data_IF_642129186863
#
_entry.id   IF_642129186863
#
_cell.length_a   1.000
_cell.length_b   1.000
_cell.length_c   1.000
_cell.angle_alpha   90.00
_cell.angle_beta   90.00
_cell.angle_gamma   90.00
#
_symmetry.space_group_name_H-M   'P 1'
#
loop_
_entity.id
_entity.type
_entity.pdbx_description
1 polymer ?
#
# COMPACT_ATOMS: atom_id res chain seq x y z
N UNK A 1 6.69 4.43 -6.73
CA UNK A 1 7.48 3.42 -5.84
C UNK A 1 7.06 3.03 -4.84
N UNK A 2 6.52 3.34 -4.03
CA UNK A 2 5.67 2.37 -3.02
C UNK A 2 4.94 1.54 -3.09
N UNK A 3 3.72 1.69 -3.93
CA UNK A 3 3.31 0.54 -4.63
C UNK A 3 3.91 -0.63 -4.83
N UNK A 4 4.87 -0.64 -5.83
CA UNK A 4 5.94 -1.25 -6.28
C UNK A 4 6.64 -2.48 -5.28
N UNK A 5 6.76 -1.97 -4.31
CA UNK A 5 7.71 -2.49 -3.06
C UNK A 5 6.62 -2.78 -2.11
N UNK A 6 5.40 -2.26 -2.13
CA UNK A 6 4.30 -3.31 -1.38
C UNK A 6 3.85 -4.49 -2.08
N UNK A 7 3.95 -4.48 -3.50
CA UNK A 7 3.11 -5.94 -4.60
C UNK A 7 4.05 -6.39 -4.24
N UNK A 8 5.52 -6.08 -4.46
CA UNK A 8 6.16 -7.17 -4.50
C UNK A 8 6.49 -7.82 -2.89
N UNK A 9 6.36 -6.96 -1.87
CA UNK A 9 6.52 -7.59 -0.68
C UNK A 9 5.20 -8.57 -0.24
N UNK A 10 3.97 -8.19 -0.83
CA UNK A 10 2.35 -9.07 -0.91
C UNK A 10 3.28 -10.27 -1.22
N UNK A 11 3.75 -10.56 -2.51
CA UNK A 11 4.05 -11.52 -3.21
C UNK A 11 4.91 -12.43 -3.05
N UNK A 12 5.78 -11.77 -2.24
CA UNK A 12 6.54 -12.61 -0.90
C UNK A 12 6.18 -13.16 -0.04
N UNK A 13 5.39 -13.05 0.79
CA UNK A 13 5.32 -13.05 2.19
C UNK A 13 3.84 -13.93 1.40
N UNK A 14 3.26 -14.09 0.39
CA UNK A 14 2.38 -14.95 0.12
C UNK A 14 2.72 -16.42 0.13
N UNK A 15 4.09 -16.41 -0.65
CA UNK A 15 4.99 -17.15 -1.36
C UNK A 15 5.68 -17.70 0.50
N UNK A 16 5.72 -17.33 1.11
CA UNK A 16 6.10 -17.46 1.93
C UNK A 16 5.24 -18.63 2.99
N UNK A 17 3.48 -18.18 3.19
CA UNK A 17 2.90 -18.61 3.58
C UNK A 17 2.56 -19.95 3.03
N UNK A 18 2.68 -20.33 1.60
CA UNK A 18 2.89 -21.38 1.15
C UNK A 18 3.99 -22.36 1.18
N UNK A 19 4.88 -21.96 1.44
CA UNK A 19 6.17 -22.40 1.81
C UNK A 19 6.25 -23.02 3.31
N UNK A 20 5.52 -22.37 4.21
CA UNK A 20 5.06 -22.65 5.48
C UNK A 20 4.51 -23.84 5.27
N UNK A 21 3.13 -23.77 4.71
CA UNK A 21 2.40 -25.16 4.31
C UNK A 21 2.90 -26.34 3.93
N UNK A 22 4.24 -26.43 3.11
CA UNK A 22 4.66 -27.68 2.45
C UNK A 22 6.13 -27.64 2.79
N UNK A 23 6.52 -27.17 3.58
CA UNK A 23 8.15 -27.37 3.72
C UNK A 23 7.98 -27.40 5.55
N UNK A 24 8.91 -27.88 5.86
CA UNK A 24 9.07 -27.86 7.34
C UNK A 24 10.00 -26.44 7.95
N UNK A 25 9.51 -26.16 9.23
CA UNK A 25 9.93 -24.88 9.33
C UNK A 25 11.50 -25.27 10.49
N UNK A 26 11.55 -26.11 10.21
CA UNK A 26 13.09 -26.67 11.46
C UNK A 26 14.02 -26.56 10.39
N UNK A 27 13.95 -27.87 9.31
CA UNK A 27 14.88 -27.82 8.46
C UNK A 27 15.32 -26.49 7.47
N UNK A 28 14.28 -25.27 7.17
CA UNK A 28 14.25 -24.42 6.41
C UNK A 28 14.03 -23.39 6.90
N UNK A 29 14.95 -23.58 8.23
CA UNK A 29 14.69 -21.44 8.88
C UNK A 29 15.32 -20.94 8.59
N UNK A 30 16.35 -20.50 7.77
CA UNK A 30 17.18 -19.93 7.18
C UNK A 30 16.48 -19.32 6.33
N UNK A 31 15.93 -19.73 5.23
CA UNK A 31 15.60 -19.68 3.86
C UNK A 31 13.97 -18.92 4.39
N UNK A 32 13.57 -19.54 5.41
CA UNK A 32 12.01 -18.70 5.77
C UNK A 32 12.35 -17.37 6.44
N UNK A 33 13.11 -17.19 7.33
CA UNK A 33 13.62 -15.76 8.08
C UNK A 33 14.19 -15.18 6.41
N UNK A 34 14.96 -15.50 6.12
CA UNK A 34 15.30 -14.42 4.88
C UNK A 34 13.86 -14.11 3.63
N UNK A 35 13.64 -15.14 3.28
CA UNK A 35 11.72 -14.80 2.64
C UNK A 35 10.61 -13.88 3.68
N UNK A 36 10.95 -13.70 5.16
CA UNK A 36 10.47 -13.03 5.76
C UNK A 36 10.69 -11.58 5.94
N UNK A 37 11.92 -11.44 5.79
CA UNK A 37 12.84 -10.64 6.25
C UNK A 37 12.64 -9.75 4.90
N UNK A 38 12.52 -10.00 3.91
CA UNK A 38 12.59 -9.46 2.50
C UNK A 38 11.15 -8.66 2.63
N UNK A 39 10.15 -9.75 3.02
CA UNK A 39 8.38 -9.42 2.86
C UNK A 39 8.38 -7.81 3.83
N UNK A 40 9.14 -8.19 5.01
CA UNK A 40 9.21 -7.08 5.94
C UNK A 40 9.94 -5.78 5.22
N UNK A 41 11.00 -5.97 4.55
CA UNK A 41 11.57 -4.75 3.73
C UNK A 41 10.77 -4.06 2.96
N UNK A 42 9.85 -4.73 2.18
CA UNK A 42 9.06 -3.96 0.84
C UNK A 42 7.97 -3.29 1.98
N UNK A 43 7.33 -3.76 3.12
CA UNK A 43 6.14 -2.83 3.30
C UNK A 43 7.15 -1.85 4.57
N UNK A 44 8.06 -1.83 5.11
CA UNK A 44 9.04 -1.21 5.64
C UNK A 44 8.71 0.08 4.55
N UNK A 45 9.56 0.12 3.57
CA UNK A 45 10.10 1.04 2.56
C UNK A 45 8.89 1.49 2.26
N UNK A 46 7.62 1.27 1.72
CA UNK A 46 5.97 1.84 1.45
C UNK A 46 5.83 2.26 2.97
N UNK A 47 5.71 1.83 3.88
CA UNK A 47 5.51 2.67 4.89
C UNK A 47 6.34 4.15 4.98
N UNK A 48 7.47 3.92 4.85
CA UNK A 48 8.30 5.22 4.79
C UNK A 48 8.11 6.15 3.96
N UNK A 49 7.57 5.97 2.60
CA UNK A 49 7.27 6.38 1.65
C UNK A 49 5.60 7.22 1.82
N UNK A 50 4.95 6.58 2.11
CA UNK A 50 3.64 7.13 2.77
C UNK A 50 3.24 7.94 3.88
N UNK A 51 4.60 8.10 5.08
CA UNK A 51 4.76 9.35 6.18
C UNK A 51 5.27 10.15 5.26
N UNK A 52 6.36 10.14 4.29
CA UNK A 52 7.01 11.79 3.62
C UNK A 52 5.52 12.23 2.46
N UNK A 53 5.10 11.45 2.43
CA UNK A 53 4.01 11.42 1.03
C UNK A 53 2.79 12.40 1.72
N UNK A 54 2.41 11.91 3.47
CA UNK A 54 1.73 12.54 4.70
C UNK A 54 1.99 13.96 4.61
N UNK A 55 3.44 13.77 5.03
CA UNK A 55 3.92 15.23 5.21
C UNK A 55 3.59 16.61 4.36
N UNK A 56 3.96 16.04 3.44
CA UNK A 56 3.57 16.58 1.95
C UNK A 56 2.62 17.57 2.10
N UNK A 57 1.51 16.57 1.62
CA UNK A 57 0.12 17.06 1.92
C UNK A 57 -0.95 17.71 3.07
N UNK A 58 -0.41 17.08 4.05
CA UNK A 58 -0.92 17.58 5.61
C UNK A 58 -0.30 19.13 5.62
N UNK A 59 -1.42 19.97 5.91
CA UNK A 59 -0.94 21.53 6.13
C UNK A 59 -0.49 21.84 7.37
N UNK A 60 0.75 22.20 8.04
CA UNK A 60 1.65 22.11 9.03
C UNK A 60 0.29 22.69 10.10
N UNK A 61 -0.95 23.11 10.14
CA UNK A 61 -2.07 23.96 11.19
C UNK A 61 -2.55 23.12 11.72
N UNK A 62 -2.79 21.79 11.02
CA UNK A 62 -3.53 20.13 11.35
C UNK A 62 -2.27 19.21 11.14
N UNK A 63 -1.10 19.07 11.43
CA UNK A 63 -0.33 17.81 10.93
C UNK A 63 -0.38 17.20 11.97
N UNK A 64 0.00 18.31 13.30
CA UNK A 64 0.04 17.20 14.85
C UNK A 64 -1.39 16.33 14.95
N UNK A 65 -2.66 16.79 14.40
CA UNK A 65 -3.83 16.40 15.00
C UNK A 65 -3.99 15.32 14.03
N UNK A 66 -3.73 14.98 12.76
CA UNK A 66 -3.74 14.54 11.48
C UNK A 66 -2.89 12.82 12.24
N UNK A 67 -1.49 13.36 12.29
CA UNK A 67 -0.76 12.30 12.68
C UNK A 67 -1.20 11.70 14.09
N UNK A 68 -1.89 12.12 14.93
CA UNK A 68 -2.07 11.52 16.29
C UNK A 68 -3.27 10.54 15.87
N UNK A 69 -4.54 11.05 14.61
CA UNK A 69 -5.67 10.17 14.46
C UNK A 69 -4.64 9.07 13.20
N UNK A 70 -3.81 8.91 12.35
CA UNK A 70 -2.99 7.90 12.27
C UNK A 70 -2.35 6.97 12.68
N UNK A 71 -1.78 7.81 14.37
CA UNK A 71 -1.29 6.59 15.38
C UNK A 71 -2.28 5.59 15.88
N UNK A 72 -3.12 6.36 16.35
CA UNK A 72 -4.48 6.37 17.09
C UNK A 72 -5.04 4.85 16.38
N UNK A 73 -5.16 4.81 14.91
CA UNK A 73 -5.59 3.93 14.17
C UNK A 73 -4.78 2.67 13.95
N UNK A 74 -3.29 3.19 13.73
CA UNK A 74 -2.34 1.93 13.96
C UNK A 74 -2.09 1.32 15.29
N UNK A 75 -2.65 1.76 16.37
CA UNK A 75 -2.57 1.33 17.73
C UNK A 75 -3.60 0.01 17.54
N UNK A 76 -4.85 0.77 16.81
CA UNK A 76 -6.06 -0.30 16.39
C UNK A 76 -5.55 -1.53 15.78
N UNK A 77 -4.78 -0.91 14.58
CA UNK A 77 -4.56 -2.37 14.03
C UNK A 77 -3.38 -3.30 14.25
N UNK A 78 -2.80 -2.64 15.22
CA UNK A 78 -1.49 -3.60 16.18
C UNK A 78 -2.57 -4.51 17.55
N UNK A 79 -3.57 -3.83 17.52
CA UNK A 79 -4.34 -4.99 18.20
C UNK A 79 -5.05 -5.89 17.53
N UNK A 80 -5.72 -6.16 16.33
CA UNK A 80 -6.00 -6.80 15.48
C UNK A 80 -4.86 -8.02 14.84
N UNK A 81 -3.94 -7.50 15.21
CA UNK A 81 -2.64 -8.26 14.68
C UNK A 81 -2.46 -9.56 15.84
N UNK A 82 -2.68 -8.94 17.02
CA UNK A 82 -2.91 -10.20 18.10
C UNK A 82 -3.73 -11.35 17.58
N UNK A 83 -5.06 -11.17 17.32
CA UNK A 83 -5.87 -11.75 16.96
C UNK A 83 -5.24 -12.90 15.59
N UNK A 84 -4.78 -12.15 14.49
CA UNK A 84 -4.59 -12.45 13.71
C UNK A 84 -3.58 -14.17 13.38
N UNK A 85 -2.25 -13.99 14.71
CA UNK A 85 -1.39 -14.56 15.54
C UNK A 85 -1.85 -15.70 16.06
N UNK A 86 -3.37 -15.38 16.58
CA UNK A 86 -3.89 -16.52 16.97
C UNK A 86 -4.15 -17.74 16.21
N UNK A 87 -4.77 -17.10 15.10
CA UNK A 87 -4.73 -17.98 13.97
C UNK A 87 -3.95 -19.11 13.03
N UNK A 88 -2.83 -18.60 13.82
CA UNK A 88 -1.46 -19.41 13.62
C UNK A 88 -1.55 -20.86 13.90
N UNK A 89 -2.78 -20.88 15.12
CA UNK A 89 -2.94 -22.14 16.59
C UNK A 89 -3.74 -23.19 15.56
N UNK A 90 -4.97 -23.00 14.67
CA UNK A 90 -5.30 -23.41 13.96
C UNK A 90 -4.79 -24.08 12.30
N UNK A 91 -3.87 -23.21 11.65
CA UNK A 91 -3.60 -23.56 10.90
C UNK A 91 -2.45 -22.24 10.72
N UNK A 92 -1.27 -23.05 10.62
CA UNK A 92 0.24 -22.43 10.57
C UNK A 92 0.70 -21.15 9.05
N UNK A 93 0.25 -21.59 8.25
CA UNK A 93 0.49 -20.80 7.08
C UNK A 93 -1.05 -19.53 7.08
N UNK A 94 -2.38 -19.46 7.45
CA UNK A 94 -3.32 -18.88 7.49
C UNK A 94 -2.76 -17.08 8.40
N UNK A 95 -1.63 -16.97 8.84
CA UNK A 95 -1.27 -15.51 9.18
C UNK A 95 -0.93 -14.95 8.27
N UNK A 96 0.09 -15.67 7.34
CA UNK A 96 0.86 -14.96 6.10
C UNK A 96 -0.06 -15.07 5.22
N UNK A 97 -1.34 -15.83 4.82
CA UNK A 97 -1.84 -15.66 3.61
C UNK A 97 -2.99 -14.15 4.40
N UNK A 98 -3.47 -13.93 5.50
CA UNK A 98 -4.06 -13.04 6.08
C UNK A 98 -3.95 -11.54 5.48
N UNK A 99 -2.49 -11.33 6.23
CA UNK A 99 -0.98 -10.27 6.09
C UNK A 99 -1.03 -9.80 4.86
N UNK A 100 -1.13 -10.74 3.36
CA UNK A 100 -0.62 -10.86 1.80
C UNK A 100 -1.92 -10.05 1.75
N UNK A 101 -3.21 -10.38 2.10
CA UNK A 101 -4.28 -10.42 1.07
C UNK A 101 -4.76 -8.67 1.62
N UNK A 102 -4.34 -8.42 3.28
CA UNK A 102 -4.08 -7.01 3.41
C UNK A 102 -3.08 -5.97 2.89
N UNK A 103 -2.22 -6.68 2.38
CA UNK A 103 -0.94 -5.81 2.00
C UNK A 103 -1.19 -5.75 0.25
N UNK A 104 -2.18 -6.68 -0.46
CA UNK A 104 -2.81 -6.12 -2.16
C UNK A 104 -3.74 -5.49 -1.93
N UNK A 105 -4.75 -5.43 -0.44
CA UNK A 105 -5.78 -4.09 -0.56
C UNK A 105 -4.84 -2.94 -0.27
N UNK A 106 -3.92 -2.84 0.75
CA UNK A 106 -3.04 -1.55 0.75
C UNK A 106 -2.54 -1.02 -0.96
N UNK A 107 -1.87 -1.87 -1.67
CA UNK A 107 -1.14 -1.71 -2.76
C UNK A 107 -2.11 -0.94 -3.96
N UNK A 108 -3.57 -2.01 -3.51
CA UNK A 108 -4.81 -1.20 -4.89
C UNK A 108 -4.84 0.18 -4.46
N UNK A 109 -5.10 0.03 -2.91
CA UNK A 109 -5.69 1.66 -2.47
C UNK A 109 -4.48 2.65 -3.04
N UNK A 110 -3.09 2.53 -2.60
CA UNK A 110 -2.19 3.24 -3.19
C UNK A 110 -1.65 3.02 -4.67
N UNK A 111 -2.68 2.49 -5.06
CA UNK A 111 -2.96 2.46 -6.98
C UNK A 111 -3.83 3.12 -7.56
N UNK A 112 -4.92 3.38 -6.47
CA UNK A 112 -6.24 4.38 -6.64
C UNK A 112 -5.44 5.81 -5.73
N UNK A 113 -4.79 5.97 -5.18
CA UNK A 113 -4.12 7.58 -4.67
C UNK A 113 -3.61 8.11 -5.93
N UNK A 114 -4.20 9.48 -6.67
CA UNK A 114 -3.09 9.82 -7.51
C UNK A 114 -1.81 10.04 -7.38
N UNK A 115 -1.12 9.71 -8.03
CA UNK A 115 0.61 9.89 -8.30
C UNK A 115 0.07 11.91 -7.99
N UNK A 116 0.79 12.01 -7.13
CA UNK A 116 1.07 13.53 -6.46
C UNK A 116 2.20 14.29 -7.64
N UNK A 117 2.66 13.23 -8.61
CA UNK A 117 3.44 13.99 -9.69
C UNK A 117 2.99 15.13 -10.45
N UNK A 118 2.74 15.85 -9.98
CA UNK A 118 2.28 17.06 -11.07
C UNK A 118 1.22 18.12 -10.39
N UNK A 119 0.22 18.24 -9.22
CA UNK A 119 -0.25 18.93 -8.77
C UNK A 119 -0.04 19.79 -7.99
N UNK A 120 -0.07 20.99 -7.54
CA UNK A 120 0.10 22.19 -6.81
C UNK A 120 -0.37 22.09 -5.43
N UNK A 121 0.52 21.49 -4.44
CA UNK A 121 -0.19 21.16 -3.13
C UNK A 121 -0.80 22.63 -2.00
N UNK A 122 -2.09 22.01 -2.29
CA UNK A 122 -2.84 22.64 -1.25
C UNK A 122 -1.93 23.63 -0.23
N UNK A 123 -1.53 24.90 0.11
CA UNK A 123 -1.09 25.51 0.90
C UNK A 123 -1.95 25.83 2.15
N UNK A 124 -3.23 25.55 2.44
CA UNK A 124 -4.37 26.28 3.08
C UNK A 124 -5.39 24.79 2.74
N UNK A 125 -5.83 25.30 4.64
CA UNK A 125 -7.02 23.94 4.69
C UNK A 125 -8.37 24.03 3.49
N UNK A 126 -8.49 25.53 3.25
CA UNK A 126 -9.89 25.85 2.20
C UNK A 126 -9.34 25.23 1.04
N UNK A 127 -8.09 24.77 0.27
CA UNK A 127 -7.66 24.29 -0.60
C UNK A 127 -7.63 23.26 -0.43
N UNK A 128 -7.24 22.64 0.34
CA UNK A 128 -7.30 21.04 0.89
C UNK A 128 -8.85 20.64 0.20
N UNK A 129 -9.47 21.58 0.86
CA UNK A 129 -11.40 21.07 1.08
C UNK A 129 -11.77 20.70 0.21
N UNK A 130 -11.55 22.35 -0.74
CA UNK A 130 -11.83 22.21 -2.38
C UNK A 130 -11.66 21.10 -3.84
N UNK A 131 -10.58 20.98 -2.75
CA UNK A 131 -9.50 20.02 -4.05
C UNK A 131 -10.35 18.42 -3.76
N UNK A 132 -10.92 18.45 -2.33
CA UNK A 132 -11.68 17.00 -1.96
C UNK A 132 -12.63 17.01 -2.73
N UNK A 133 -13.70 18.47 -2.62
CA UNK A 133 -14.77 18.15 -3.42
C UNK A 133 -14.90 17.78 -4.75
N UNK A 134 -14.00 18.11 -5.77
CA UNK A 134 -13.48 18.26 -6.98
C UNK A 134 -13.21 16.74 -7.34
N UNK A 135 -12.83 16.13 -6.41
CA UNK A 135 -11.98 14.73 -6.74
C UNK A 135 -12.95 13.39 -5.87
N UNK A 136 -13.18 12.59 -7.07
CA UNK A 136 -13.85 11.38 -6.59
C UNK A 136 -12.63 10.38 -5.92
N UNK A 137 -13.32 9.83 -4.64
CA UNK A 137 -12.46 8.59 -3.83
C UNK A 137 -11.90 7.75 -3.74
N UNK A 138 -12.37 7.37 -5.67
CA UNK A 138 -11.79 6.02 -6.33
C UNK A 138 -11.45 6.91 -7.58
N UNK A 139 -10.50 7.41 -7.73
CA UNK A 139 -9.65 8.02 -9.23
C UNK A 139 -8.69 6.71 -9.10
N UNK A 140 -8.81 5.51 -10.51
CA UNK A 140 -8.00 5.02 -10.50
C UNK A 140 -7.12 5.87 -11.66
N UNK A 141 -5.89 5.66 -11.64
CA UNK A 141 -5.33 6.39 -12.91
C UNK A 141 -4.64 6.06 -13.89
N UNK A 142 -4.49 4.32 -13.29
CA UNK A 142 -4.18 3.33 -14.00
C UNK A 142 -5.34 3.14 -15.70
N UNK A 143 -6.40 3.33 -15.26
CA UNK A 143 -7.38 3.08 -16.40
C UNK A 143 -7.52 4.66 -17.13
N UNK A 144 -6.85 5.99 -16.69
CA UNK A 144 -7.20 6.67 -17.71
C UNK A 144 -5.86 6.62 -18.32
N UNK A 145 -4.90 6.22 -17.78
CA UNK A 145 -3.55 6.55 -18.48
C UNK A 145 -3.25 5.57 -19.87
N UNK A 146 -4.40 4.31 -19.67
CA UNK A 146 -4.44 3.57 -20.73
C UNK A 146 -5.84 4.01 -21.90
N UNK A 147 -6.46 4.80 -21.43
CA UNK A 147 -7.70 5.14 -22.25
C UNK A 147 -7.05 6.29 -22.92
N UNK A 148 -5.73 7.40 -22.57
CA UNK A 148 -5.17 8.54 -23.34
C UNK A 148 -4.28 7.80 -24.43
N UNK A 149 -3.58 7.20 -23.57
CA UNK A 149 -2.80 6.54 -24.81
C UNK A 149 -3.25 5.56 -25.74
N UNK A 150 -4.75 5.11 -25.83
CA UNK A 150 -5.47 4.20 -26.95
C UNK A 150 -5.68 5.82 -27.94
N UNK A 151 -6.49 6.84 -27.20
CA UNK A 151 -6.44 7.66 -27.98
C UNK A 151 -5.19 8.80 -28.50
N UNK A 152 -4.06 8.66 -28.14
CA UNK A 152 -3.02 9.45 -29.28
C UNK A 152 -2.43 8.02 -30.49
N UNK A 153 -2.85 6.65 -29.49
CA UNK A 153 -2.57 6.42 -30.98
C UNK A 153 -3.65 6.17 -32.27
N UNK A 154 -5.04 6.39 -31.79
CA UNK A 154 -5.82 6.52 -32.78
C UNK A 154 -5.69 8.05 -33.74
N UNK A 155 -5.12 9.09 -32.65
CA UNK A 155 -4.97 10.34 -33.70
C UNK A 155 -3.85 10.12 -34.46
N UNK A 156 -3.08 9.22 -34.01
CA UNK A 156 -1.55 9.12 -34.75
C UNK A 156 -2.03 8.19 -35.99
N UNK A 157 -2.99 7.39 -36.12
CA UNK A 157 -3.41 6.82 -37.43
C UNK A 157 -4.26 7.45 -38.71
N UNK A 158 -4.56 8.84 -37.79
CA UNK A 158 -5.69 9.26 -39.06
C UNK A 158 -4.83 10.86 -39.24
N UNK A 159 -4.21 11.00 -39.13
CA UNK A 159 -3.43 11.99 -39.42
C UNK A 159 -2.10 11.25 -41.20
N UNK A 160 -2.52 12.28 -42.32
CA UNK A 160 -2.10 11.20 -43.91
C UNK A 160 -0.67 11.58 -44.18
#
# INVERSE_FOLDING_TARGET
MACGALLVGAIITAATGFLIAVLDPKENAILLALMVGLGRFGATVSYDAEIQYAAEIIPTSVRGQAVSNIHVIGLASSSLAFYVIYLAQYYKPLPSIFISVLMFLGALLCLTLPETLHQKLPETLADGERFAMNESCLYFPCLHKRRESLTEHEDRKSEP
#
